data_IF_663796882212
#
_entry.id   IF_663796882212
#
_cell.length_a   1.000
_cell.length_b   1.000
_cell.length_c   1.000
_cell.angle_alpha   90.00
_cell.angle_beta   90.00
_cell.angle_gamma   90.00
#
_symmetry.space_group_name_H-M   'P 1'
#
loop_
_entity.id
_entity.type
_entity.pdbx_description
1 polymer ?
#
# COMPACT_ATOMS: atom_id res chain seq x y z
N UNK A 1 -13.10 23.17 -1.97
CA UNK A 1 -12.81 22.08 -2.21
C UNK A 1 -11.45 21.84 -3.04
N UNK A 2 -11.40 22.43 -4.35
CA UNK A 2 -10.82 22.11 -5.74
C UNK A 2 -9.51 23.07 -5.10
N UNK A 3 -9.12 24.23 -4.41
CA UNK A 3 -7.93 25.17 -3.90
C UNK A 3 -7.54 24.31 -2.79
N UNK A 4 -7.95 23.50 -2.14
CA UNK A 4 -7.20 22.61 -0.83
C UNK A 4 -6.90 21.39 -1.39
N UNK A 5 -7.39 21.00 -2.21
CA UNK A 5 -6.50 19.97 -3.10
C UNK A 5 -5.59 19.77 -3.78
N UNK A 6 -5.18 21.52 -4.29
CA UNK A 6 -4.23 21.53 -4.77
C UNK A 6 -2.95 22.04 -4.36
N UNK A 7 -3.61 23.05 -2.76
CA UNK A 7 -2.93 23.20 -2.18
C UNK A 7 -2.13 21.76 -1.38
N UNK A 8 -2.84 20.62 -0.99
CA UNK A 8 -2.26 19.30 -0.17
C UNK A 8 -1.27 18.99 -1.21
N UNK A 9 -1.65 18.76 -2.98
CA UNK A 9 -0.48 18.18 -3.96
C UNK A 9 0.72 19.33 -3.70
N UNK A 10 0.65 20.21 -4.02
CA UNK A 10 1.54 21.42 -3.59
C UNK A 10 2.72 21.09 -2.58
N UNK A 11 2.30 20.92 -1.37
CA UNK A 11 2.91 20.46 -0.02
C UNK A 11 3.84 19.21 -0.43
N UNK A 12 2.77 18.41 -0.67
CA UNK A 12 3.58 16.70 -0.78
C UNK A 12 4.38 16.37 -2.18
N UNK A 13 4.15 17.79 -3.28
CA UNK A 13 5.33 17.30 -4.21
C UNK A 13 6.59 18.29 -3.51
N UNK A 14 6.86 18.58 -2.29
CA UNK A 14 7.87 19.08 -1.89
C UNK A 14 8.61 17.94 -1.23
N UNK A 15 8.17 16.82 -0.79
CA UNK A 15 8.41 16.01 -0.10
C UNK A 15 9.03 15.08 -1.50
N UNK A 16 9.87 14.14 -1.36
CA UNK A 16 10.79 13.76 -2.14
C UNK A 16 10.14 11.88 -1.64
N UNK A 17 8.15 12.15 -2.51
CA UNK A 17 7.71 10.40 -2.18
C UNK A 17 7.60 9.95 -3.59
N UNK A 18 7.37 9.20 -3.67
CA UNK A 18 7.29 8.75 -4.73
C UNK A 18 5.79 8.96 -5.84
N UNK A 19 5.33 9.14 -7.18
CA UNK A 19 4.13 9.55 -7.43
C UNK A 19 3.11 8.83 -7.12
N UNK A 20 3.69 7.68 -6.97
CA UNK A 20 1.97 6.69 -6.22
C UNK A 20 1.70 7.01 -5.25
N UNK A 21 2.55 7.12 -4.07
CA UNK A 21 2.16 7.37 -2.84
C UNK A 21 1.49 8.71 -2.81
N UNK A 22 1.99 9.99 -3.50
CA UNK A 22 1.14 10.83 -3.66
C UNK A 22 -0.02 10.93 -4.63
N UNK A 23 -0.43 9.97 -5.54
CA UNK A 23 -1.56 9.58 -5.50
C UNK A 23 -2.40 8.96 -4.75
N UNK A 24 -1.75 8.06 -4.05
CA UNK A 24 -2.28 7.33 -2.76
C UNK A 24 -3.11 8.13 -1.50
N UNK A 25 -1.95 9.08 -0.94
CA UNK A 25 -2.63 9.85 -0.38
C UNK A 25 -3.66 11.09 -0.80
N UNK A 26 -3.55 11.94 -1.94
CA UNK A 26 -4.81 12.19 -2.84
C UNK A 26 -6.30 11.93 -2.55
N UNK A 27 -5.87 10.52 -2.82
CA UNK A 27 -7.07 9.76 -3.01
C UNK A 27 -7.74 10.02 -1.30
N UNK A 28 -6.96 9.58 -0.61
CA UNK A 28 -7.23 9.81 1.16
C UNK A 28 -7.78 10.74 1.85
N UNK A 29 -7.32 12.07 1.13
CA UNK A 29 -7.40 13.66 1.02
C UNK A 29 -9.07 13.83 0.70
N UNK A 30 -9.30 13.27 -0.48
CA UNK A 30 -10.47 13.59 -1.48
C UNK A 30 -11.37 12.47 -0.32
N UNK A 31 -11.39 11.58 0.61
CA UNK A 31 -11.89 10.81 1.08
C UNK A 31 -12.36 9.70 0.45
N UNK A 32 -11.72 9.31 -0.91
CA UNK A 32 -12.22 8.06 -1.58
C UNK A 32 -11.68 6.95 -1.12
N UNK A 33 -10.54 6.59 -0.16
CA UNK A 33 -10.38 5.48 -0.13
C UNK A 33 -9.23 5.78 1.39
N UNK A 34 -8.71 4.86 1.98
CA UNK A 34 -7.39 4.67 2.82
C UNK A 34 -6.13 4.47 2.32
N UNK A 35 -5.75 5.27 2.26
CA UNK A 35 -3.98 4.84 1.87
C UNK A 35 -3.12 4.32 3.01
N UNK A 36 -2.67 3.26 2.33
CA UNK A 36 -0.93 2.32 2.85
C UNK A 36 -0.21 2.72 2.28
N UNK A 37 0.75 3.11 2.99
CA UNK A 37 1.75 3.15 2.54
C UNK A 37 3.40 3.21 3.21
N UNK A 38 4.50 3.18 2.92
CA UNK A 38 5.60 2.65 4.16
C UNK A 38 6.00 4.10 4.24
N UNK A 39 6.61 4.68 5.72
CA UNK A 39 7.57 5.98 6.03
C UNK A 39 8.33 5.35 7.05
N UNK A 40 9.77 5.94 6.84
CA UNK A 40 10.39 6.15 7.56
C UNK A 40 10.73 6.92 9.31
N UNK A 41 11.46 6.66 10.17
CA UNK A 41 11.02 7.89 10.99
C UNK A 41 11.48 9.31 10.46
N UNK A 42 12.28 9.55 9.51
CA UNK A 42 13.10 10.95 8.87
C UNK A 42 11.70 11.17 8.16
N UNK A 43 11.20 10.26 7.55
CA UNK A 43 9.98 10.76 6.54
C UNK A 43 8.94 11.46 7.75
N UNK A 44 8.81 10.55 8.64
CA UNK A 44 7.34 10.93 9.55
C UNK A 44 7.56 12.09 10.28
N UNK A 45 8.44 12.77 10.38
CA UNK A 45 8.80 14.02 10.60
C UNK A 45 8.63 15.34 9.78
N UNK A 46 8.18 14.82 8.62
CA UNK A 46 7.68 16.27 7.48
C UNK A 46 6.47 15.41 7.27
N UNK A 47 5.94 14.20 7.21
CA UNK A 47 4.49 13.55 6.80
C UNK A 47 3.07 13.93 7.95
N UNK A 48 3.61 13.86 9.18
CA UNK A 48 3.07 13.77 10.56
C UNK A 48 2.42 15.57 10.36
N UNK A 49 3.32 16.58 10.50
CA UNK A 49 2.64 18.00 10.66
C UNK A 49 2.10 18.00 9.45
N UNK A 50 2.19 17.46 8.08
CA UNK A 50 1.22 18.07 6.81
C UNK A 50 0.08 17.42 6.83
N UNK A 51 -0.04 16.26 7.71
CA UNK A 51 -1.35 15.35 7.86
C UNK A 51 -2.25 15.98 8.91
N UNK A 52 -1.67 16.96 10.16
CA UNK A 52 -2.63 17.84 11.28
C UNK A 52 -2.64 18.58 10.38
N UNK A 53 -2.31 19.52 9.77
CA UNK A 53 -2.52 20.58 8.85
C UNK A 53 -3.46 20.94 8.26
N UNK A 54 -3.61 19.48 7.16
CA UNK A 54 -4.73 19.19 6.52
C UNK A 54 -6.20 18.16 6.56
N UNK A 55 -5.92 17.99 8.37
CA UNK A 55 -6.84 17.04 9.12
C UNK A 55 -6.71 15.81 8.41
N UNK A 56 -6.08 15.17 8.16
CA UNK A 56 -5.98 13.96 8.48
C UNK A 56 -5.68 13.35 9.36
N UNK A 57 -6.16 11.85 9.56
CA UNK A 57 -5.88 11.19 10.55
C UNK A 57 -4.48 10.00 10.44
N UNK A 58 -3.57 9.42 10.72
CA UNK A 58 -3.09 8.73 10.39
C UNK A 58 -2.79 7.25 11.64
N UNK A 59 -2.52 6.10 11.51
CA UNK A 59 -2.64 4.90 12.21
C UNK A 59 -1.07 4.56 11.99
N UNK A 60 -0.06 3.66 12.55
CA UNK A 60 0.82 3.26 12.75
C UNK A 60 0.72 1.46 13.23
N UNK A 61 1.31 0.74 12.19
CA UNK A 61 1.70 -0.44 12.39
C UNK A 61 2.25 -0.80 13.90
N UNK A 62 2.27 -1.81 14.48
CA UNK A 62 2.90 -2.15 15.97
C UNK A 62 4.31 -2.38 15.44
N UNK A 63 4.12 -2.75 14.08
CA UNK A 63 5.88 -3.03 14.08
C UNK A 63 6.40 -2.53 12.55
N UNK A 64 7.78 -2.18 12.35
CA UNK A 64 8.56 -1.82 11.24
C UNK A 64 8.87 -2.56 10.34
N UNK A 65 8.69 -2.68 8.51
CA UNK A 65 9.08 -3.47 7.90
C UNK A 65 10.81 -3.32 7.22
N UNK A 66 11.38 -3.42 7.38
CA UNK A 66 13.15 -3.72 6.88
C UNK A 66 12.94 -3.87 5.39
N UNK A 67 13.09 -3.44 4.50
CA UNK A 67 13.20 -3.71 3.03
C UNK A 67 14.47 -4.38 2.64
N UNK A 68 14.81 -5.97 2.04
CA UNK A 68 15.74 -6.29 2.03
C UNK A 68 15.45 -6.70 0.46
N UNK A 69 16.59 -5.57 -0.46
CA UNK A 69 16.72 -5.67 -1.81
C UNK A 69 16.77 -7.06 -2.21
N UNK A 70 16.21 -7.27 -3.13
CA UNK A 70 16.82 -8.72 -3.38
C UNK A 70 17.82 -8.45 -5.27
N UNK A 71 19.15 -8.63 -4.84
CA UNK A 71 20.06 -8.51 -5.80
C UNK A 71 19.97 -9.50 -7.16
N UNK A 72 19.15 -9.97 -6.82
CA UNK A 72 19.81 -10.85 -8.09
C UNK A 72 18.13 -11.06 -9.18
N UNK A 73 17.09 -10.09 -8.83
CA UNK A 73 16.36 -9.56 -9.60
C UNK A 73 16.11 -8.23 -10.05
N UNK A 74 17.23 -7.68 -10.23
CA UNK A 74 17.47 -6.25 -10.45
C UNK A 74 17.29 -5.03 -9.32
N UNK A 75 16.97 -5.41 -7.96
CA UNK A 75 16.53 -4.86 -6.68
C UNK A 75 15.54 -5.52 -6.30
N UNK A 76 14.06 -6.35 -7.32
CA UNK A 76 12.95 -6.27 -7.31
C UNK A 76 12.52 -7.42 -6.14
N UNK A 77 11.98 -7.13 -4.25
CA UNK A 77 11.50 -8.13 -3.89
C UNK A 77 9.80 -8.49 -4.06
N UNK A 78 9.80 -10.05 -4.15
CA UNK A 78 8.66 -10.71 -4.58
C UNK A 78 8.18 -10.94 -2.96
N UNK A 79 9.64 -11.00 -2.13
CA UNK A 79 9.39 -11.41 -0.58
C UNK A 79 8.82 -10.07 0.35
N UNK A 80 7.60 -10.16 0.77
CA UNK A 80 7.21 -8.99 1.96
C UNK A 80 8.79 -8.82 3.00
N UNK A 81 8.85 -7.85 3.17
CA UNK A 81 10.31 -6.90 4.56
C UNK A 81 9.95 -7.70 5.47
N UNK A 82 11.18 -8.02 5.99
CA UNK A 82 11.53 -8.25 7.11
C UNK A 82 10.32 -8.10 8.31
N UNK A 83 9.83 -8.18 9.63
CA UNK A 83 9.36 -7.65 10.48
C UNK A 83 10.38 -7.53 11.41
N UNK A 84 10.23 -6.14 11.87
CA UNK A 84 11.02 -5.79 12.90
C UNK A 84 10.40 -5.08 14.22
N UNK A 85 10.82 -4.72 15.43
CA UNK A 85 10.57 -4.43 16.72
C UNK A 85 10.46 -2.95 16.13
N UNK A 86 9.27 -2.07 16.02
CA UNK A 86 9.19 -0.69 16.23
C UNK A 86 10.52 0.40 16.98
N UNK A 87 10.83 -0.67 18.43
CA UNK A 87 11.73 0.16 19.09
C UNK A 87 13.50 0.47 18.59
N UNK A 88 13.71 -0.03 17.02
CA UNK A 88 14.94 -0.06 16.17
C UNK A 88 14.47 1.29 15.64
N UNK A 89 15.55 2.11 15.22
CA UNK A 89 15.41 3.20 14.53
C UNK A 89 16.02 2.95 13.01
N UNK A 90 15.24 1.90 12.43
CA UNK A 90 15.93 1.25 11.17
C UNK A 90 14.30 1.07 10.92
N UNK A 91 14.40 0.57 9.55
CA UNK A 91 13.47 0.10 8.63
C UNK A 91 12.04 1.41 8.54
N UNK A 92 10.54 1.24 8.33
CA UNK A 92 9.52 1.74 8.08
C UNK A 92 8.01 1.25 8.67
N UNK A 93 7.53 2.35 9.29
CA UNK A 93 6.08 1.56 9.35
C UNK A 93 5.33 1.52 8.22
N UNK A 94 4.10 0.87 8.41
CA UNK A 94 2.81 1.15 7.61
C UNK A 94 2.27 1.83 8.23
N UNK A 95 1.68 2.72 7.37
CA UNK A 95 0.98 4.04 7.95
C UNK A 95 -0.09 3.91 7.14
N UNK A 96 -1.54 4.12 7.80
CA UNK A 96 -2.72 4.28 6.93
C UNK A 96 -3.35 5.68 7.51
N UNK A 97 -3.49 6.25 6.11
CA UNK A 97 -4.07 8.02 6.40
C UNK A 97 -5.22 8.01 5.66
N UNK A 98 -6.44 8.33 6.47
CA UNK A 98 -7.52 9.06 5.76
C UNK A 98 -8.09 10.46 6.75
N UNK A 99 -9.70 10.42 6.07
CA UNK A 99 -9.87 11.98 7.05
C UNK A 99 -11.36 11.42 8.34
N UNK A 100 -10.80 9.63 8.38
CA UNK A 100 -12.10 9.13 9.54
C UNK A 100 -10.72 8.63 10.77
N UNK A 101 -10.72 9.13 12.03
CA UNK A 101 -10.13 8.01 12.54
C UNK A 101 -10.38 6.68 12.84
N UNK A 102 -11.78 6.24 12.82
CA UNK A 102 -11.94 5.20 13.22
C UNK A 102 -11.54 4.10 11.78
N UNK A 103 -12.26 4.73 10.54
CA UNK A 103 -11.59 4.29 9.59
C UNK A 103 -9.91 3.49 9.26
N UNK A 104 -9.37 4.64 9.70
CA UNK A 104 -7.91 4.59 9.60
C UNK A 104 -7.46 3.04 10.70
N UNK A 105 -8.21 3.45 11.96
CA UNK A 105 -7.62 2.41 12.93
C UNK A 105 -8.17 0.99 12.61
N UNK A 106 -9.55 1.00 11.55
CA UNK A 106 -10.45 -0.44 11.20
C UNK A 106 -9.41 -1.02 10.28
N UNK A 107 -8.52 -0.17 9.19
CA UNK A 107 -8.19 -0.50 7.98
C UNK A 107 -6.40 -1.22 8.88
N UNK A 108 -6.02 -0.72 10.17
CA UNK A 108 -4.47 -1.14 10.75
C UNK A 108 -5.34 -2.58 11.05
N UNK A 109 -6.34 -2.57 11.83
CA UNK A 109 -6.78 -3.82 12.78
C UNK A 109 -6.65 -4.85 12.25
N UNK A 110 -7.90 -4.40 10.59
CA UNK A 110 -7.98 -5.37 9.41
C UNK A 110 -7.00 -6.14 8.85
N UNK A 111 -5.87 -5.43 8.70
CA UNK A 111 -4.50 -5.76 8.18
C UNK A 111 -3.88 -6.58 9.20
N UNK A 112 -3.92 -6.10 9.99
CA UNK A 112 -2.83 -7.10 11.54
C UNK A 112 -3.72 -8.35 11.75
N UNK A 113 -5.34 -8.55 11.49
CA UNK A 113 -6.03 -9.73 11.70
C UNK A 113 -6.09 -10.73 10.48
N UNK A 114 -5.78 -10.32 9.26
CA UNK A 114 -5.49 -10.97 8.11
C UNK A 114 -6.77 -10.77 7.81
N UNK A 115 -7.97 -9.81 7.73
CA UNK A 115 -9.37 -9.83 6.86
C UNK A 115 -8.83 -8.78 6.12
N UNK A 116 -8.24 -9.69 5.20
CA UNK A 116 -8.01 -9.04 3.67
C UNK A 116 -8.78 -9.21 2.92
N UNK A 117 -9.99 -9.34 3.05
CA UNK A 117 -11.47 -8.70 1.75
C UNK A 117 -11.86 -7.74 2.76
N UNK A 118 -12.29 -6.88 4.11
CA UNK A 118 -12.69 -6.01 4.79
C UNK A 118 -11.36 -5.07 4.38
N UNK A 119 -9.83 -4.97 4.49
CA UNK A 119 -8.55 -4.57 4.12
C UNK A 119 -9.07 -3.69 2.51
N UNK A 120 -8.76 -4.55 1.79
CA UNK A 120 -8.59 -4.35 0.60
C UNK A 120 -10.20 -3.75 0.06
N UNK A 121 -11.13 -3.80 0.89
CA UNK A 121 -12.51 -2.46 0.25
C UNK A 121 -12.28 -0.97 1.03
N UNK A 122 -11.18 -1.26 1.58
CA UNK A 122 -11.16 0.39 2.14
C UNK A 122 -9.99 0.73 1.47
N UNK A 123 -9.40 -0.21 1.16
CA UNK A 123 -8.83 0.62 -0.29
C UNK A 123 -8.64 0.47 -1.71
N UNK A 124 -10.09 0.40 -1.79
CA UNK A 124 -11.24 0.42 -3.13
C UNK A 124 -10.34 -0.59 -3.71
N UNK A 125 -9.65 -2.12 -3.85
CA UNK A 125 -8.95 -2.50 -4.43
C UNK A 125 -10.80 -3.46 -4.96
N UNK A 126 -10.27 -3.67 -6.59
CA UNK A 126 -11.81 -4.45 -6.85
C UNK A 126 -12.10 -5.38 -6.10
N UNK A 127 -13.52 -6.01 -5.81
CA UNK A 127 -13.68 -7.24 -5.42
C UNK A 127 -13.40 -8.75 -5.84
N UNK A 128 -13.19 -8.84 -7.15
CA UNK A 128 -12.53 -10.14 -8.21
C UNK A 128 -11.12 -9.86 -8.01
N UNK A 129 -10.45 -8.84 -7.29
CA UNK A 129 -9.12 -8.61 -7.53
C UNK A 129 -8.42 -9.25 -5.46
N UNK A 130 -9.16 -8.96 -4.89
CA UNK A 130 -9.25 -9.21 -3.29
C UNK A 130 -9.65 -11.04 -3.44
N UNK A 131 -10.92 -11.10 -3.82
CA UNK A 131 -10.92 -12.88 -4.01
C UNK A 131 -9.74 -13.72 -4.43
N UNK A 132 -9.56 -13.26 -5.99
CA UNK A 132 -8.53 -13.47 -6.13
C UNK A 132 -6.99 -14.15 -5.07
N UNK A 133 -6.58 -12.92 -4.62
CA UNK A 133 -5.84 -12.64 -3.46
C UNK A 133 -6.17 -13.64 -2.41
N UNK A 134 -7.04 -13.80 -1.64
CA UNK A 134 -7.41 -14.44 -0.74
C UNK A 134 -7.73 -16.10 -1.28
N UNK A 135 -7.84 -16.49 -2.47
CA UNK A 135 -7.48 -17.81 -2.96
C UNK A 135 -6.72 -18.35 -3.04
N UNK A 136 -5.45 -17.46 -3.50
CA UNK A 136 -4.62 -18.12 -4.36
C UNK A 136 -3.14 -17.46 -3.31
N UNK A 137 -3.15 -16.45 -2.24
CA UNK A 137 -1.85 -16.15 -1.34
C UNK A 137 -1.50 -17.35 -0.65
N UNK A 138 -1.53 -18.28 -0.12
CA UNK A 138 -1.41 -19.46 -0.05
C UNK A 138 -0.34 -20.49 -0.60
N UNK A 139 -0.35 -20.69 -1.73
CA UNK A 139 -0.21 -21.51 -3.24
C UNK A 139 0.96 -20.18 -3.46
N UNK A 140 0.69 -18.89 -3.49
CA UNK A 140 1.61 -17.59 -3.89
C UNK A 140 3.27 -17.80 -2.49
N UNK A 141 2.63 -17.42 -1.65
CA UNK A 141 3.71 -17.63 -0.63
C UNK A 141 4.87 -18.29 -0.61
N UNK A 142 4.17 -19.95 -0.56
CA UNK A 142 5.11 -21.06 -1.20
C UNK A 142 5.86 -20.87 -2.37
N UNK A 143 5.89 -19.62 -3.13
CA UNK A 143 6.21 -19.42 -4.66
C UNK A 143 7.00 -17.89 -4.39
N UNK A 144 7.33 -17.97 -3.38
CA UNK A 144 7.87 -16.26 -2.41
C UNK A 144 6.81 -15.10 -3.02
N UNK A 145 5.51 -15.29 -3.30
CA UNK A 145 4.63 -14.40 -3.59
C UNK A 145 3.98 -14.12 -4.78
N UNK A 146 4.47 -15.11 -5.64
CA UNK A 146 4.49 -15.42 -6.85
C UNK A 146 3.50 -15.39 -7.27
N UNK A 147 2.47 -14.33 -8.13
CA UNK A 147 0.89 -14.69 -8.17
C UNK A 147 1.00 -14.89 -10.22
N UNK A 148 1.95 -14.77 -10.46
CA UNK A 148 2.36 -14.92 -11.87
C UNK A 148 1.24 -16.47 -12.49
N UNK A 149 1.76 -17.50 -11.65
CA UNK A 149 1.48 -18.74 -12.98
C UNK A 149 -0.33 -18.67 -12.58
N UNK A 150 -0.61 -18.30 -11.57
CA UNK A 150 -2.43 -18.45 -11.21
C UNK A 150 -3.13 -17.12 -11.81
N UNK A 151 -2.47 -16.32 -12.16
CA UNK A 151 -3.12 -15.03 -12.85
C UNK A 151 -3.48 -15.51 -14.44
N UNK A 152 -1.77 -16.63 -14.65
CA UNK A 152 -2.15 -16.87 -16.12
C UNK A 152 -2.86 -17.48 -16.78
N UNK A 153 -3.29 -18.54 -15.42
CA UNK A 153 -3.93 -19.49 -15.45
C UNK A 153 -5.20 -19.47 -15.25
N UNK A 154 -5.75 -18.28 -14.78
CA UNK A 154 -7.16 -17.59 -14.55
C UNK A 154 -7.51 -16.88 -15.69
N UNK A 155 -6.66 -16.54 -16.44
CA UNK A 155 -7.02 -15.48 -17.90
C UNK A 155 -7.32 -16.55 -18.85
N UNK A 156 -8.80 -16.06 -19.11
CA UNK A 156 -9.58 -16.62 -20.25
C UNK A 156 -9.24 -16.44 -21.72
N UNK A 157 -8.10 -15.47 -22.17
CA UNK A 157 -7.83 -15.63 -23.73
C UNK A 157 -6.66 -16.05 -23.76
N UNK A 158 -6.20 -16.54 -25.29
CA UNK A 158 -5.93 -17.30 -25.87
C UNK A 158 -4.29 -15.93 -25.81
N UNK A 159 -3.14 -16.95 -26.03
CA UNK A 159 -1.94 -15.92 -26.08
C UNK A 159 -1.40 -15.59 -27.71
N UNK A 160 -1.31 -14.20 -28.49
CA UNK A 160 -1.45 -13.06 -27.87
C UNK A 160 -1.72 -12.25 -27.01
N UNK A 161 -1.24 -12.34 -25.71
CA UNK A 161 -1.88 -11.11 -24.62
C UNK A 161 -1.44 -9.83 -25.19
N UNK A 162 -2.12 -8.60 -24.90
CA UNK A 162 -1.53 -7.32 -25.04
C UNK A 162 -0.63 -7.24 -24.24
N UNK A 163 0.13 -7.03 -24.22
CA UNK A 163 1.71 -6.55 -23.26
C UNK A 163 1.16 -5.48 -22.38
N UNK A 164 0.32 -4.40 -22.95
CA UNK A 164 0.29 -3.40 -21.98
C UNK A 164 -1.34 -3.88 -21.07
N UNK A 165 -1.98 -4.80 -21.35
CA UNK A 165 -2.93 -5.07 -20.53
C UNK A 165 -2.62 -6.28 -19.28
N UNK A 166 -1.33 -6.73 -19.53
CA UNK A 166 -0.77 -8.01 -18.93
C UNK A 166 -0.01 -7.66 -18.34
N UNK A 167 0.64 -6.13 -18.19
CA UNK A 167 2.06 -5.79 -17.04
C UNK A 167 0.97 -6.52 -15.89
N UNK A 168 1.77 -7.16 -14.95
CA UNK A 168 1.78 -8.24 -13.60
C UNK A 168 0.89 -6.80 -12.84
N UNK A 169 0.11 -6.60 -12.24
CA UNK A 169 -0.60 -5.97 -11.04
C UNK A 169 0.48 -5.18 -10.38
N UNK A 170 0.84 -4.38 -10.24
CA UNK A 170 1.49 -3.56 -9.38
C UNK A 170 0.77 -3.30 -8.45
N UNK A 171 0.49 -4.47 -7.79
CA UNK A 171 -0.30 -4.07 -6.42
C UNK A 171 0.87 -3.26 -5.08
#
# INVERSE_FOLDING_TARGET
>A
MPLALKHFFQELDKLNLSPSTIRELIQAYAGIKICRTFASDDQLLDLIPLFEQFDLHVAFSSKKTLFIPDQNKGGFSNQPGQMIPATLNIGSYSIYVGQGPVQVQNALDNEELGLDFEFGNQLKIPACCISFYEKYYQQASEKQTDFLPFSFSSTTDSWPFDPLTNMAPQY
#
